data_IF_446635653348
#
_entry.id   IF_446635653348
#
_cell.length_a   1.000
_cell.length_b   1.000
_cell.length_c   1.000
_cell.angle_alpha   90.00
_cell.angle_beta   90.00
_cell.angle_gamma   90.00
#
_symmetry.space_group_name_H-M   'P 1'
#
loop_
_entity.id
_entity.type
_entity.pdbx_description
1 polymer ?
#
# COMPACT_ATOMS: atom_id res chain seq x y z
N UNK A 1 15.77 -35.18 -63.19
CA UNK A 1 16.98 -33.90 -62.86
C UNK A 1 15.29 -32.84 -61.79
N UNK A 2 14.38 -32.57 -62.52
CA UNK A 2 13.35 -31.62 -61.45
C UNK A 2 12.68 -32.62 -60.90
N UNK A 3 12.40 -33.94 -60.66
CA UNK A 3 11.84 -34.42 -59.81
C UNK A 3 12.71 -34.74 -58.34
N UNK A 4 14.07 -35.04 -58.78
CA UNK A 4 14.54 -35.69 -57.61
C UNK A 4 15.34 -34.08 -56.79
N UNK A 5 15.46 -32.76 -57.28
CA UNK A 5 15.38 -31.84 -56.66
C UNK A 5 14.29 -31.16 -56.45
N UNK A 6 12.91 -31.62 -56.19
CA UNK A 6 11.73 -31.49 -55.26
C UNK A 6 11.99 -32.36 -54.25
N UNK A 7 12.31 -33.55 -54.40
CA UNK A 7 12.07 -34.82 -53.22
C UNK A 7 13.04 -34.19 -52.30
N UNK A 8 14.54 -33.85 -52.43
CA UNK A 8 15.63 -33.54 -51.96
C UNK A 8 15.26 -31.98 -51.32
N UNK A 9 14.59 -31.11 -51.85
CA UNK A 9 13.95 -30.19 -51.48
C UNK A 9 12.85 -30.05 -50.12
N UNK A 10 12.08 -31.33 -50.62
CA UNK A 10 11.02 -31.78 -49.41
C UNK A 10 11.81 -32.41 -48.13
N UNK A 11 12.42 -33.17 -48.54
CA UNK A 11 13.25 -33.83 -47.77
C UNK A 11 14.04 -32.55 -46.41
N UNK A 12 14.39 -31.88 -47.28
CA UNK A 12 15.32 -30.59 -47.06
C UNK A 12 14.57 -29.84 -45.68
N UNK A 13 13.27 -29.77 -46.38
CA UNK A 13 12.12 -28.96 -45.51
C UNK A 13 11.63 -29.60 -44.18
N UNK A 14 11.70 -30.71 -44.47
CA UNK A 14 11.04 -31.55 -43.46
C UNK A 14 11.59 -31.69 -42.09
N UNK A 15 13.57 -31.26 -42.51
CA UNK A 15 14.44 -30.96 -40.91
C UNK A 15 13.64 -29.56 -40.88
N UNK A 16 12.85 -29.16 -40.27
CA UNK A 16 12.47 -27.98 -39.39
C UNK A 16 12.70 -28.85 -37.47
N UNK A 17 13.51 -28.80 -37.55
CA UNK A 17 13.98 -29.44 -36.17
C UNK A 17 12.97 -28.80 -35.29
N UNK A 18 12.21 -29.60 -34.49
CA UNK A 18 10.99 -29.26 -33.74
C UNK A 18 11.98 -28.30 -32.74
N UNK A 19 11.81 -27.26 -32.76
CA UNK A 19 12.96 -26.63 -31.33
C UNK A 19 12.06 -27.22 -30.52
N UNK A 20 12.59 -27.93 -29.13
CA UNK A 20 12.17 -28.44 -27.89
C UNK A 20 11.50 -27.05 -27.69
N UNK A 21 10.67 -27.42 -27.38
CA UNK A 21 9.77 -26.09 -26.52
C UNK A 21 10.31 -26.20 -25.03
N UNK A 22 10.75 -25.00 -24.33
CA UNK A 22 11.03 -24.88 -22.87
C UNK A 22 9.41 -25.50 -22.12
N UNK A 23 9.93 -26.69 -21.20
CA UNK A 23 8.95 -26.88 -19.86
C UNK A 23 8.71 -27.37 -19.19
N UNK A 24 8.13 -27.52 -17.96
CA UNK A 24 8.58 -28.41 -17.11
C UNK A 24 7.89 -30.31 -17.49
N UNK A 25 8.38 -31.08 -17.86
CA UNK A 25 8.45 -32.33 -18.34
C UNK A 25 7.62 -33.15 -17.13
N UNK A 26 7.73 -33.60 -15.59
CA UNK A 26 7.36 -33.65 -14.65
C UNK A 26 7.45 -32.50 -13.26
N UNK A 27 6.38 -32.38 -12.50
CA UNK A 27 6.53 -31.51 -11.58
C UNK A 27 5.94 -32.66 -10.24
N UNK A 28 6.73 -32.85 -9.16
CA UNK A 28 5.94 -33.22 -7.84
C UNK A 28 6.11 -33.00 -6.97
N UNK A 29 4.85 -32.48 -6.25
CA UNK A 29 5.35 -31.74 -5.03
C UNK A 29 4.16 -32.87 -3.86
N UNK A 30 5.43 -33.40 -3.01
CA UNK A 30 5.73 -34.18 -2.05
C UNK A 30 5.52 -33.78 -0.51
N UNK A 31 4.28 -33.82 0.17
CA UNK A 31 4.02 -33.10 1.27
C UNK A 31 3.55 -34.02 2.48
N UNK A 32 4.62 -33.80 3.42
CA UNK A 32 4.28 -34.64 4.63
C UNK A 32 3.29 -33.92 5.83
N UNK A 33 2.41 -34.06 6.11
CA UNK A 33 1.84 -32.98 7.49
C UNK A 33 2.14 -33.66 8.60
N UNK A 34 2.89 -33.20 9.08
CA UNK A 34 3.29 -33.15 10.56
C UNK A 34 2.20 -32.96 12.03
N UNK A 35 2.36 -34.10 12.72
CA UNK A 35 1.68 -33.97 13.89
C UNK A 35 1.29 -32.41 15.13
N UNK A 36 2.38 -31.16 14.97
CA UNK A 36 2.00 -29.92 15.10
C UNK A 36 1.24 -29.02 14.19
N UNK A 37 0.65 -29.77 12.67
CA UNK A 37 0.18 -28.86 11.50
C UNK A 37 1.15 -28.39 10.78
N UNK A 38 2.35 -28.52 10.50
CA UNK A 38 3.51 -28.11 9.78
C UNK A 38 3.12 -28.96 8.75
N UNK A 39 3.85 -28.42 7.63
CA UNK A 39 4.18 -29.23 6.62
C UNK A 39 5.39 -29.47 6.19
N UNK A 40 6.34 -30.15 5.75
CA UNK A 40 7.50 -31.04 5.31
C UNK A 40 6.82 -31.56 3.68
N UNK A 41 7.07 -30.27 2.84
CA UNK A 41 7.18 -30.43 1.49
C UNK A 41 8.99 -30.53 0.52
N UNK A 42 8.58 -31.56 -0.46
CA UNK A 42 9.54 -31.59 -1.25
C UNK A 42 9.02 -31.42 -2.44
N UNK A 43 9.56 -30.59 -3.21
CA UNK A 43 8.94 -30.43 -4.73
C UNK A 43 10.01 -30.63 -5.65
N UNK A 44 9.73 -31.77 -7.10
CA UNK A 44 10.49 -31.97 -7.72
C UNK A 44 10.22 -31.81 -9.51
N UNK A 45 11.08 -31.00 -9.57
CA UNK A 45 10.79 -30.23 -11.00
C UNK A 45 11.92 -30.43 -11.62
N UNK A 46 11.31 -31.55 -12.70
CA UNK A 46 11.73 -31.57 -14.19
C UNK A 46 11.63 -30.63 -14.93
N UNK A 47 12.77 -30.33 -15.60
CA UNK A 47 12.27 -28.97 -17.25
C UNK A 47 13.43 -29.39 -17.85
N UNK A 48 13.03 -29.15 -19.20
CA UNK A 48 13.59 -28.81 -20.78
C UNK A 48 14.18 -27.94 -20.68
N UNK A 49 15.21 -27.47 -20.68
CA UNK A 49 16.12 -25.85 -20.97
C UNK A 49 16.46 -26.14 -22.20
N UNK A 50 16.30 -24.98 -23.48
CA UNK A 50 16.76 -24.35 -24.60
C UNK A 50 17.43 -23.25 -24.42
N UNK A 51 17.32 -22.86 -22.95
CA UNK A 51 18.56 -21.49 -23.09
C UNK A 51 17.58 -20.32 -23.23
N UNK A 52 15.94 -19.99 -23.32
CA UNK A 52 15.55 -19.19 -24.20
C UNK A 52 15.06 -18.24 -22.74
N UNK A 53 14.01 -18.96 -21.57
CA UNK A 53 13.58 -18.69 -20.67
C UNK A 53 14.16 -19.26 -19.02
N UNK A 54 14.54 -20.39 -19.29
CA UNK A 54 15.24 -21.09 -18.49
C UNK A 54 16.69 -20.79 -18.69
N UNK A 55 17.04 -19.69 -18.58
CA UNK A 55 18.86 -19.45 -18.82
C UNK A 55 19.97 -19.82 -17.54
N UNK A 56 19.52 -18.90 -16.39
CA UNK A 56 20.13 -18.92 -15.30
C UNK A 56 19.57 -20.12 -13.76
N UNK A 57 18.50 -21.17 -14.49
CA UNK A 57 18.08 -21.80 -13.44
C UNK A 57 16.38 -21.24 -13.33
N UNK A 58 15.56 -21.20 -12.31
CA UNK A 58 14.16 -21.09 -12.00
C UNK A 58 13.80 -20.11 -11.34
N UNK A 59 12.32 -19.77 -10.88
CA UNK A 59 11.78 -18.76 -9.86
C UNK A 59 10.88 -19.96 -9.70
N UNK A 60 10.48 -20.00 -8.49
CA UNK A 60 9.61 -20.51 -7.37
C UNK A 60 8.64 -19.52 -6.61
N UNK A 61 7.41 -19.22 -6.86
CA UNK A 61 6.50 -18.06 -6.68
C UNK A 61 5.78 -19.47 -5.45
N UNK A 62 5.52 -18.98 -4.13
CA UNK A 62 5.07 -19.27 -3.15
C UNK A 62 4.43 -18.40 -2.13
N UNK A 63 2.68 -18.49 -2.61
CA UNK A 63 1.69 -17.48 -1.55
C UNK A 63 2.23 -17.49 -0.23
N UNK A 64 2.26 -16.53 0.55
CA UNK A 64 2.12 -16.82 1.99
C UNK A 64 1.16 -15.55 2.40
N UNK A 65 0.43 -14.65 1.90
CA UNK A 65 -0.11 -13.83 2.42
C UNK A 65 -1.46 -14.17 1.97
N UNK A 66 -2.53 -14.61 2.66
CA UNK A 66 -4.21 -14.38 2.27
C UNK A 66 -5.02 -13.58 3.43
N UNK A 67 -5.83 -13.20 2.17
CA UNK A 67 -6.81 -12.80 2.76
C UNK A 67 -8.33 -13.66 3.40
N UNK A 68 -8.32 -14.04 4.75
CA UNK A 68 -9.49 -14.98 5.22
C UNK A 68 -10.98 -14.43 4.44
N UNK A 69 -11.90 -15.30 4.03
CA UNK A 69 -12.84 -14.62 3.27
C UNK A 69 -14.07 -14.19 4.24
N UNK A 70 -13.83 -14.79 5.88
CA UNK A 70 -15.35 -14.79 6.99
C UNK A 70 -14.88 -13.06 7.32
N UNK A 71 -13.69 -12.81 7.55
CA UNK A 71 -13.94 -11.79 8.00
C UNK A 71 -12.71 -10.23 7.33
N UNK A 72 -12.10 -10.77 6.57
CA UNK A 72 -11.63 -9.92 5.38
C UNK A 72 -9.82 -9.70 6.52
N UNK A 73 -9.92 -10.06 7.64
CA UNK A 73 -8.40 -9.73 8.19
C UNK A 73 -7.48 -11.02 7.57
N UNK A 74 -5.96 -10.52 7.21
CA UNK A 74 -4.73 -11.39 7.08
C UNK A 74 -4.35 -12.18 7.76
N UNK A 75 -4.24 -13.41 6.71
CA UNK A 75 -3.51 -14.68 7.58
C UNK A 75 -2.22 -14.37 6.81
N UNK A 76 -0.69 -14.80 7.49
CA UNK A 76 0.30 -15.29 7.00
C UNK A 76 0.71 -16.66 7.31
N UNK A 77 1.13 -17.54 6.37
CA UNK A 77 1.90 -19.04 6.38
C UNK A 77 3.40 -18.64 6.82
N UNK A 78 4.13 -19.29 7.15
CA UNK A 78 5.20 -19.71 7.42
C UNK A 78 5.84 -20.40 6.01
N UNK A 79 6.99 -19.57 5.52
CA UNK A 79 7.54 -20.31 4.15
C UNK A 79 9.28 -20.16 4.76
N UNK A 80 10.41 -21.77 5.30
CA UNK A 80 11.36 -21.70 5.20
C UNK A 80 12.09 -22.87 4.04
N UNK A 81 13.09 -22.18 3.48
CA UNK A 81 13.79 -23.08 2.46
C UNK A 81 14.82 -23.87 2.71
N UNK A 82 14.06 -25.11 3.20
CA UNK A 82 15.86 -26.01 3.82
C UNK A 82 16.90 -26.67 2.76
N UNK A 83 16.38 -26.88 1.85
CA UNK A 83 17.57 -27.10 0.88
C UNK A 83 17.04 -27.10 -0.75
N UNK A 84 17.99 -26.79 -1.34
CA UNK A 84 17.83 -26.45 -2.86
C UNK A 84 19.00 -26.93 -3.67
N UNK A 85 18.53 -28.09 -4.93
CA UNK A 85 19.20 -29.08 -5.44
C UNK A 85 19.11 -28.99 -7.05
N UNK A 86 20.13 -28.70 -8.03
CA UNK A 86 19.66 -29.34 -9.63
C UNK A 86 20.92 -30.61 -9.72
N UNK A 87 20.37 -31.67 -10.43
CA UNK A 87 20.55 -32.57 -11.01
C UNK A 87 21.59 -33.63 -9.39
N UNK A 88 20.37 -32.92 -8.37
CA UNK A 88 21.33 -34.17 -6.69
C UNK A 88 22.29 -32.88 -6.26
N UNK A 89 23.09 -32.01 -6.85
CA UNK A 89 24.31 -31.03 -6.15
C UNK A 89 23.51 -30.04 -5.53
N UNK A 90 23.70 -29.50 -4.56
CA UNK A 90 23.33 -28.34 -3.93
C UNK A 90 23.37 -27.01 -5.45
N UNK A 91 22.26 -26.64 -5.31
CA UNK A 91 22.24 -25.02 -6.04
C UNK A 91 22.26 -24.01 -5.50
N UNK A 92 22.87 -22.82 -5.50
CA UNK A 92 22.78 -21.47 -4.74
C UNK A 92 21.21 -21.03 -5.25
N UNK A 93 20.41 -20.35 -3.96
CA UNK A 93 19.28 -19.86 -4.30
C UNK A 93 19.05 -18.63 -3.04
N UNK A 94 18.04 -17.70 -3.57
CA UNK A 94 18.19 -16.43 -2.30
C UNK A 94 16.08 -16.56 -2.73
N UNK A 95 15.91 -15.96 -1.52
CA UNK A 95 14.44 -15.86 -1.18
C UNK A 95 14.50 -14.55 -1.26
N UNK A 96 13.09 -13.80 -1.82
CA UNK A 96 12.88 -12.40 -1.58
C UNK A 96 11.14 -12.40 -1.70
N UNK A 97 10.82 -11.18 -1.15
CA UNK A 97 9.26 -10.80 -1.26
C UNK A 97 8.73 -10.86 -2.60
N UNK A 98 7.86 -11.09 -2.99
CA UNK A 98 6.96 -11.31 -4.17
C UNK A 98 5.50 -11.14 -4.56
N UNK A 99 4.86 -9.87 -4.55
CA UNK A 99 3.78 -9.94 -4.86
C UNK A 99 2.99 -10.21 -3.06
N UNK A 100 2.21 -11.35 -2.88
CA UNK A 100 1.72 -11.87 -1.57
C UNK A 100 2.32 -13.06 -1.38
N UNK A 101 3.24 -13.14 -1.36
CA UNK A 101 4.15 -14.21 -1.00
C UNK A 101 5.88 -14.28 -1.09
N UNK A 102 6.56 -15.29 -1.66
CA UNK A 102 8.35 -15.21 -1.57
C UNK A 102 8.34 -16.05 -2.93
N UNK A 103 9.10 -15.29 -3.16
CA UNK A 103 9.75 -15.84 -4.43
C UNK A 103 11.44 -16.35 -4.33
N UNK A 104 11.18 -17.83 -4.57
CA UNK A 104 12.77 -18.69 -4.66
C UNK A 104 13.24 -18.68 -5.95
N UNK A 105 14.45 -17.65 -5.98
CA UNK A 105 15.24 -17.59 -7.10
C UNK A 105 16.12 -18.96 -7.16
N UNK A 106 16.48 -19.58 -7.83
CA UNK A 106 17.26 -20.87 -7.55
C UNK A 106 18.11 -21.06 -9.19
N UNK A 107 19.76 -20.89 -8.87
CA UNK A 107 20.44 -20.65 -9.90
C UNK A 107 21.81 -19.37 -9.73
N UNK A 108 22.03 -19.52 -9.83
CA UNK A 108 22.95 -18.01 -10.47
C UNK A 108 23.41 -16.90 -11.22
N UNK A 109 23.24 -15.57 -10.94
CA UNK A 109 22.76 -14.62 -11.60
C UNK A 109 24.43 -14.69 -13.19
N UNK A 110 24.97 -15.14 -12.80
CA UNK A 110 26.45 -15.37 -13.43
C UNK A 110 26.77 -16.67 -14.51
N UNK A 111 25.66 -17.43 -13.77
CA UNK A 111 25.92 -19.00 -14.50
C UNK A 111 24.66 -19.29 -15.55
N UNK A 112 25.00 -19.44 -16.86
CA UNK A 112 24.38 -20.17 -17.77
C UNK A 112 23.62 -22.02 -17.66
N UNK A 113 23.00 -21.82 -17.21
CA UNK A 113 22.30 -23.48 -17.35
C UNK A 113 22.55 -24.00 -18.79
N UNK A 114 23.11 -25.12 -18.95
CA UNK A 114 23.30 -25.80 -20.31
C UNK A 114 22.11 -26.34 -20.40
N UNK A 115 21.77 -26.49 -21.87
CA UNK A 115 20.62 -26.96 -22.44
C UNK A 115 20.35 -28.33 -22.44
N UNK A 116 19.16 -29.06 -21.96
CA UNK A 116 18.98 -30.13 -22.03
C UNK A 116 17.93 -30.53 -20.66
N UNK A 117 17.52 -31.30 -20.07
CA UNK A 117 16.88 -32.20 -18.79
C UNK A 117 17.52 -31.58 -17.68
N UNK A 118 16.92 -30.89 -16.84
CA UNK A 118 17.58 -30.49 -15.37
C UNK A 118 16.49 -31.03 -14.44
N UNK A 119 17.16 -31.62 -13.25
CA UNK A 119 15.86 -31.68 -12.58
C UNK A 119 16.06 -31.04 -10.41
N UNK A 120 15.06 -29.89 -10.65
CA UNK A 120 15.60 -28.97 -9.38
C UNK A 120 14.84 -30.08 -8.33
N UNK A 121 15.28 -29.97 -6.61
CA UNK A 121 14.55 -30.34 -5.80
C UNK A 121 14.67 -29.17 -4.65
N UNK A 122 13.51 -28.64 -4.32
CA UNK A 122 13.05 -27.79 -3.34
C UNK A 122 13.19 -28.55 -2.29
N UNK A 123 13.43 -28.58 -0.98
CA UNK A 123 12.82 -28.63 0.32
C UNK A 123 12.22 -27.67 0.97
N UNK A 124 11.08 -28.01 1.55
CA UNK A 124 10.96 -26.34 2.66
C UNK A 124 9.87 -27.18 3.56
N UNK A 125 9.36 -26.05 4.71
CA UNK A 125 8.99 -26.06 5.64
C UNK A 125 7.34 -25.77 5.53
N UNK A 126 6.51 -25.41 5.61
CA UNK A 126 5.14 -24.44 5.62
C UNK A 126 4.42 -24.77 6.64
N UNK A 127 3.79 -23.47 7.67
CA UNK A 127 3.65 -23.73 8.43
C UNK A 127 1.80 -22.72 7.99
N UNK A 128 0.63 -23.40 8.93
CA UNK A 128 -0.54 -22.46 9.29
C UNK A 128 -1.35 -23.12 7.86
N UNK A 129 -1.18 -23.75 7.02
CA UNK A 129 -1.75 -24.98 6.11
C UNK A 129 -3.11 -25.66 6.29
N UNK A 130 -3.32 -26.00 7.63
CA UNK A 130 -4.09 -27.06 7.44
C UNK A 130 -5.73 -26.24 8.50
N UNK A 131 -6.93 -26.61 7.28
CA UNK A 131 -8.00 -25.86 7.81
C UNK A 131 -8.68 -26.76 8.69
N UNK A 132 -8.49 -26.27 10.13
CA UNK A 132 -9.45 -27.47 11.21
C UNK A 132 -11.25 -26.41 11.10
N UNK A 133 -11.93 -27.54 11.01
CA UNK A 133 -13.49 -27.31 10.52
C UNK A 133 -13.81 -28.08 12.12
N UNK A 134 -15.43 -28.14 11.84
CA UNK A 134 -16.04 -28.89 13.03
C UNK A 134 -15.35 -30.46 13.37
N UNK A 135 -15.99 -31.25 12.51
CA UNK A 135 -15.83 -32.57 12.17
C UNK A 135 -14.78 -33.20 11.56
N UNK A 136 -14.05 -32.46 10.84
CA UNK A 136 -12.74 -33.05 10.22
C UNK A 136 -11.58 -32.00 10.23
N UNK A 137 -10.10 -32.26 10.14
CA UNK A 137 -9.36 -31.25 9.53
C UNK A 137 -9.04 -31.55 7.94
N UNK A 138 -8.61 -30.78 7.43
CA UNK A 138 -8.35 -30.32 5.82
C UNK A 138 -6.60 -30.07 5.49
N UNK A 139 -6.60 -30.43 4.81
CA UNK A 139 -5.44 -29.75 4.12
C UNK A 139 -5.73 -29.47 2.43
N UNK A 140 -6.18 -28.49 2.21
CA UNK A 140 -5.94 -28.01 0.98
C UNK A 140 -5.06 -27.30 0.02
N UNK A 141 -4.57 -28.13 -0.96
CA UNK A 141 -2.58 -27.62 -1.31
C UNK A 141 -2.93 -27.38 -3.01
N UNK A 142 -2.32 -25.86 -3.16
CA UNK A 142 -1.87 -26.36 -4.71
C UNK A 142 -0.63 -26.36 -5.24
N UNK A 143 -0.74 -27.70 -5.35
CA UNK A 143 0.71 -28.55 -5.69
C UNK A 143 1.77 -27.95 -6.62
N UNK A 144 1.74 -27.71 -7.76
CA UNK A 144 1.83 -26.76 -8.53
C UNK A 144 2.17 -25.30 -8.55
N UNK A 145 1.03 -24.92 -7.98
CA UNK A 145 0.76 -23.03 -7.93
C UNK A 145 0.43 -22.69 -9.60
N UNK A 146 -0.11 -21.79 -9.73
CA UNK A 146 -0.63 -20.83 -11.13
C UNK A 146 0.66 -20.32 -12.01
N UNK A 147 1.63 -19.92 -11.25
CA UNK A 147 2.78 -18.59 -11.72
C UNK A 147 3.41 -19.35 -12.32
N UNK A 148 3.61 -20.39 -13.23
CA UNK A 148 4.22 -21.31 -14.41
C UNK A 148 3.73 -20.48 -15.99
N UNK A 149 4.97 -19.91 -16.09
CA UNK A 149 4.18 -19.38 -18.20
C UNK A 149 4.83 -20.49 -18.75
N UNK A 150 5.06 -21.99 -18.59
CA UNK A 150 4.91 -22.82 -18.94
C UNK A 150 4.23 -24.18 -19.26
N UNK A 151 4.02 -24.97 -19.99
CA UNK A 151 3.48 -26.44 -20.11
C UNK A 151 4.18 -27.16 -19.00
N UNK A 152 3.10 -27.58 -18.32
CA UNK A 152 4.14 -29.20 -17.13
C UNK A 152 3.29 -30.24 -17.74
N UNK A 153 3.81 -31.18 -18.50
CA UNK A 153 3.53 -32.31 -19.33
C UNK A 153 3.05 -33.21 -18.08
N UNK A 154 3.73 -33.86 -16.80
CA UNK A 154 3.00 -34.44 -15.92
C UNK A 154 2.93 -33.60 -14.54
N UNK A 155 2.04 -33.58 -13.30
CA UNK A 155 1.77 -33.09 -12.48
C UNK A 155 1.53 -34.45 -11.45
N UNK A 156 2.02 -34.19 -10.07
CA UNK A 156 1.47 -35.38 -9.08
C UNK A 156 1.41 -34.45 -7.47
N UNK A 157 0.51 -34.55 -7.16
CA UNK A 157 0.39 -34.35 -5.89
C UNK A 157 0.61 -35.51 -4.86
N UNK A 158 1.22 -35.81 -3.78
CA UNK A 158 1.33 -36.94 -2.96
C UNK A 158 1.17 -36.38 -1.14
N UNK A 159 0.29 -37.01 -0.86
CA UNK A 159 0.37 -36.69 0.47
C UNK A 159 -0.12 -37.71 1.04
N UNK A 160 0.75 -37.66 2.19
CA UNK A 160 1.38 -38.08 3.24
C UNK A 160 0.90 -37.76 5.05
N UNK A 161 -0.32 -37.94 5.47
CA UNK A 161 -1.12 -37.92 7.28
C UNK A 161 -0.07 -38.36 7.65
N UNK A 162 -0.20 -37.79 9.01
CA UNK A 162 0.37 -38.06 10.36
C UNK A 162 -0.09 -39.44 10.62
N UNK A 163 0.71 -40.31 11.43
CA UNK A 163 -0.02 -41.69 11.56
C UNK A 163 -0.79 -41.56 12.44
N UNK A 164 -1.90 -42.91 12.16
CA UNK A 164 -3.01 -42.85 12.74
C UNK A 164 -4.37 -42.18 12.00
N UNK A 165 -3.93 -41.56 11.06
CA UNK A 165 -4.96 -40.51 9.93
C UNK A 165 -5.43 -41.66 9.31
N UNK A 166 -7.08 -41.23 8.99
CA UNK A 166 -7.81 -42.27 8.06
C UNK A 166 -8.04 -41.02 7.37
N UNK A 167 -7.77 -41.57 5.79
CA UNK A 167 -8.20 -41.00 4.44
C UNK A 167 -9.23 -40.74 4.48
N UNK A 168 -9.95 -39.20 4.85
CA UNK A 168 -11.34 -38.85 4.57
C UNK A 168 -11.77 -38.28 3.21
N UNK A 169 -12.60 -37.17 2.71
CA UNK A 169 -13.50 -36.96 1.80
C UNK A 169 -11.81 -36.72 0.74
N UNK A 170 -11.73 -36.11 -0.45
CA UNK A 170 -11.11 -35.88 -0.64
C UNK A 170 -11.17 -35.21 -1.92
N UNK A 171 -10.99 -33.96 -2.87
CA UNK A 171 -11.08 -33.72 -4.14
C UNK A 171 -10.10 -32.70 -4.90
N UNK A 172 -9.59 -32.63 -6.36
CA UNK A 172 -9.04 -32.30 -7.30
C UNK A 172 -9.62 -31.35 -7.73
N UNK A 173 -8.88 -30.22 -8.49
CA UNK A 173 -8.97 -29.49 -9.19
C UNK A 173 -8.17 -28.91 -10.31
N UNK A 174 -8.05 -28.51 -11.24
CA UNK A 174 -6.93 -28.56 -12.85
C UNK A 174 -7.47 -26.99 -13.21
N UNK A 175 -6.74 -26.74 -13.85
CA UNK A 175 -6.89 -25.54 -14.62
C UNK A 175 -6.26 -23.80 -14.17
N UNK A 176 -7.14 -23.01 -14.54
CA UNK A 176 -6.18 -21.67 -14.03
C UNK A 176 -6.53 -21.41 -12.84
N UNK A 177 -6.26 -20.06 -11.62
CA UNK A 177 -6.69 -19.97 -10.72
C UNK A 177 -8.25 -20.10 -10.29
N UNK A 178 -9.33 -20.48 -9.57
CA UNK A 178 -10.27 -20.45 -9.52
C UNK A 178 -11.41 -21.49 -10.40
N UNK A 179 -10.77 -22.14 -11.14
CA UNK A 179 -11.25 -23.48 -12.14
C UNK A 179 -11.11 -24.72 -11.15
N UNK A 180 -12.45 -25.27 -11.70
CA UNK A 180 -13.12 -26.34 -11.32
C UNK A 180 -12.42 -27.70 -12.57
N UNK A 181 -11.64 -27.43 -13.02
CA UNK A 181 -11.28 -28.64 -14.39
C UNK A 181 -11.39 -30.00 -12.88
N UNK A 182 -11.62 -31.02 -13.77
CA UNK A 182 -11.06 -32.48 -12.99
C UNK A 182 -10.28 -33.33 -14.02
N UNK A 183 -8.73 -32.62 -14.55
CA UNK A 183 -7.91 -33.48 -15.50
C UNK A 183 -7.16 -33.94 -14.57
N UNK A 184 -7.46 -34.89 -13.67
CA UNK A 184 -6.05 -35.55 -13.02
C UNK A 184 -7.15 -36.44 -12.23
N UNK A 185 -6.33 -37.81 -11.60
CA UNK A 185 -7.24 -38.92 -11.27
C UNK A 185 -5.96 -39.04 -9.67
N UNK A 186 -6.78 -39.81 -8.88
CA UNK A 186 -6.28 -40.88 -8.04
C UNK A 186 -5.40 -41.67 -8.11
N UNK A 187 -3.97 -42.25 -8.38
CA UNK A 187 -2.91 -43.10 -8.86
C UNK A 187 -3.25 -44.18 -7.60
N UNK A 188 -2.39 -43.48 -6.58
CA UNK A 188 -2.47 -44.34 -4.88
C UNK A 188 -3.31 -43.85 -4.15
N UNK A 189 -4.26 -44.64 -3.49
CA UNK A 189 -4.69 -44.68 -2.03
C UNK A 189 -4.48 -45.65 -1.05
N UNK A 190 -3.92 -45.39 0.19
CA UNK A 190 -3.77 -46.22 1.03
C UNK A 190 -3.07 -46.52 2.04
N UNK A 191 -3.59 -46.26 3.53
CA UNK A 191 -3.05 -46.23 5.11
C UNK A 191 -3.27 -44.67 5.13
N UNK A 192 -2.16 -44.17 5.60
CA UNK A 192 -2.49 -42.34 4.98
C UNK A 192 -1.90 -41.46 4.23
N UNK A 193 -1.48 -42.29 2.84
CA UNK A 193 -1.22 -41.72 1.86
C UNK A 193 -2.17 -41.83 0.56
N UNK A 194 -2.35 -40.35 0.16
CA UNK A 194 -2.80 -39.86 -1.41
C UNK A 194 -2.10 -39.75 -2.31
N UNK A 195 -2.09 -40.35 -3.47
CA UNK A 195 -1.58 -39.26 -4.76
C UNK A 195 -2.63 -39.26 -6.01
N UNK A 196 -2.14 -38.21 -6.59
CA UNK A 196 -3.05 -37.64 -7.75
C UNK A 196 -1.94 -36.97 -8.86
N UNK A 197 -2.63 -37.71 -9.60
CA UNK A 197 -1.62 -37.27 -11.04
C UNK A 197 -2.64 -36.38 -11.94
N UNK A 198 -2.02 -35.63 -12.62
CA UNK A 198 -2.74 -35.41 -14.06
C UNK A 198 -3.13 -36.05 -15.32
N UNK A 199 -4.17 -35.59 -15.93
CA UNK A 199 -4.15 -37.15 -16.57
C UNK A 199 -3.88 -36.49 -17.85
N UNK A 200 -4.08 -34.73 -18.44
CA UNK A 200 -3.67 -34.27 -19.32
C UNK A 200 -2.16 -33.31 -18.76
N UNK A 201 -1.37 -32.91 -19.76
CA UNK A 201 -1.03 -31.77 -19.54
C UNK A 201 -1.09 -30.63 -19.37
N UNK A 202 -0.62 -29.86 -17.91
CA UNK A 202 -1.23 -28.48 -18.16
C UNK A 202 -0.97 -27.31 -18.87
N UNK A 203 -1.60 -26.44 -19.35
CA UNK A 203 -1.02 -24.80 -20.07
C UNK A 203 -0.76 -24.11 -19.47
N UNK A 204 -0.25 -23.07 -19.59
CA UNK A 204 0.57 -21.79 -19.08
C UNK A 204 -0.50 -21.95 -17.87
N UNK A 205 0.03 -20.94 -16.89
CA UNK A 205 -0.48 -20.76 -15.91
C UNK A 205 -2.26 -21.39 -15.24
N UNK A 206 -1.68 -22.44 -15.62
CA UNK A 206 -2.92 -23.55 -14.79
C UNK A 206 -2.13 -24.46 -13.50
N UNK A 207 -2.99 -25.63 -12.82
CA UNK A 207 -2.12 -25.59 -11.36
C UNK A 207 -2.82 -27.40 -11.55
N UNK A 208 -2.43 -27.72 -10.61
CA UNK A 208 -2.95 -28.89 -9.71
C UNK A 208 -3.37 -28.71 -8.39
N UNK A 209 -4.20 -28.47 -8.25
CA UNK A 209 -4.95 -28.50 -6.15
C UNK A 209 -5.02 -29.20 -5.70
N UNK A 210 -5.36 -29.90 -5.07
CA UNK A 210 -5.52 -30.96 -4.11
C UNK A 210 -6.61 -30.52 -2.91
N UNK A 211 -7.62 -31.91 -2.62
CA UNK A 211 -8.01 -31.14 -0.91
C UNK A 211 -8.00 -32.82 -0.43
N UNK A 212 -7.15 -33.08 0.66
CA UNK A 212 -7.69 -34.16 1.78
C UNK A 212 -8.53 -33.88 3.29
N UNK A 213 -9.31 -34.47 3.77
CA UNK A 213 -10.04 -34.71 5.29
C UNK A 213 -9.23 -35.70 5.96
N UNK A 214 -9.52 -35.50 7.23
CA UNK A 214 -9.11 -36.69 7.91
C UNK A 214 -10.06 -36.75 9.28
N UNK A 215 -10.34 -37.40 10.28
CA UNK A 215 -10.68 -37.37 11.53
C UNK A 215 -10.04 -36.62 12.67
N UNK A 216 -10.55 -35.91 13.15
CA UNK A 216 -10.16 -34.82 14.73
C UNK A 216 -9.27 -35.25 15.61
N UNK A 217 -8.26 -34.95 15.95
CA UNK A 217 -7.17 -35.26 16.99
C UNK A 217 -6.06 -36.05 16.60
N UNK A 218 -5.94 -35.94 15.58
CA UNK A 218 -4.62 -36.33 14.78
C UNK A 218 -3.50 -35.20 14.74
N UNK A 219 -3.81 -33.88 14.45
CA UNK A 219 -3.26 -32.71 14.12
C UNK A 219 -3.80 -31.82 15.28
N UNK A 220 -2.35 -31.21 16.03
CA UNK A 220 -2.73 -30.48 17.14
C UNK A 220 -3.53 -29.00 16.37
N UNK A 221 -4.43 -28.86 17.09
CA UNK A 221 -4.91 -27.16 16.16
C UNK A 221 -3.75 -26.20 17.22
N UNK A 222 -3.92 -24.99 16.48
CA UNK A 222 -2.92 -23.88 17.32
C UNK A 222 -4.09 -23.64 18.57
N UNK A 223 -3.64 -23.53 19.77
CA UNK A 223 -3.94 -22.63 20.87
C UNK A 223 -4.35 -21.37 20.83
N UNK A 224 -5.43 -20.96 21.69
CA UNK A 224 -5.93 -19.72 21.41
C UNK A 224 -5.22 -18.46 21.58
N UNK A 225 -3.84 -18.87 22.34
CA UNK A 225 -2.82 -17.84 23.18
C UNK A 225 -2.15 -17.44 21.53
N UNK A 226 -1.94 -18.71 20.56
CA UNK A 226 -1.15 -19.10 19.71
C UNK A 226 -2.01 -17.90 18.90
N UNK A 227 -3.23 -18.56 18.37
CA UNK A 227 -4.29 -17.61 17.24
C UNK A 227 -4.10 -16.26 17.59
N UNK A 228 -4.04 -15.69 19.09
CA UNK A 228 -4.36 -14.57 19.74
C UNK A 228 -2.98 -13.62 18.83
N UNK A 229 -1.90 -14.22 19.13
CA UNK A 229 -0.38 -13.81 18.77
C UNK A 229 -0.21 -13.89 16.81
N UNK A 230 -0.81 -14.99 16.46
CA UNK A 230 -0.71 -14.84 14.64
C UNK A 230 -1.52 -13.57 14.27
N UNK A 231 -3.09 -13.17 14.93
CA UNK A 231 -3.68 -12.54 14.74
C UNK A 231 -2.81 -11.12 14.70
N UNK A 232 -2.49 -10.90 15.72
CA UNK A 232 -1.66 -9.73 16.11
C UNK A 232 -0.56 -9.76 15.11
N UNK A 233 0.37 -10.78 14.98
CA UNK A 233 1.89 -10.20 14.04
C UNK A 233 1.38 -10.36 12.28
N UNK A 234 -0.55 -10.84 12.26
CA UNK A 234 -0.77 -11.07 10.57
C UNK A 234 -0.95 -9.24 10.29
N UNK A 235 -1.76 -8.59 11.65
CA UNK A 235 -2.44 -6.92 11.37
C UNK A 235 -1.71 -6.20 12.06
N UNK A 236 -0.72 -6.06 12.62
CA UNK A 236 0.30 -5.12 13.37
C UNK A 236 0.13 -3.87 12.39
N UNK A 237 0.10 -3.47 11.55
CA UNK A 237 -0.09 -2.35 10.84
C UNK A 237 -1.12 -2.00 10.92
N UNK A 238 -2.21 -2.59 10.81
CA UNK A 238 -3.75 -2.20 11.19
C UNK A 238 -3.99 -1.45 12.35
N UNK A 239 -3.53 -2.62 13.04
CA UNK A 239 -3.59 -2.37 14.80
C UNK A 239 -2.60 -1.10 15.12
N UNK A 240 -1.80 -0.86 14.70
CA UNK A 240 -1.20 0.61 14.96
C UNK A 240 -1.63 1.47 13.93
N UNK A 241 -2.02 1.81 13.15
CA UNK A 241 -2.74 2.21 12.50
C UNK A 241 -4.08 2.82 13.05
N UNK A 242 -4.96 2.36 13.88
CA UNK A 242 -5.85 2.12 14.72
C UNK A 242 -5.52 3.39 16.24
N UNK A 243 -4.57 2.40 16.68
CA UNK A 243 -4.10 3.07 17.95
C UNK A 243 -3.36 4.32 17.37
N UNK A 244 -2.85 4.91 16.37
CA UNK A 244 -2.54 6.12 16.10
C UNK A 244 -3.59 7.09 15.79
N UNK A 245 -4.43 6.38 15.27
CA UNK A 245 -5.62 7.48 15.19
C UNK A 245 -6.55 7.92 16.50
N UNK A 246 -6.43 6.51 17.75
CA UNK A 246 -6.88 7.34 18.67
C UNK A 246 -6.22 7.77 19.25
N UNK A 247 -4.72 7.93 19.59
CA UNK A 247 -3.76 8.57 19.74
C UNK A 247 -4.07 10.33 19.57
N UNK A 248 -4.11 10.32 18.16
CA UNK A 248 -4.30 11.82 17.49
C UNK A 248 -5.33 12.62 17.95
N UNK A 249 -6.91 11.66 18.21
CA UNK A 249 -8.00 12.04 18.47
C UNK A 249 -8.09 12.28 20.45
N UNK A 250 -7.31 11.35 21.00
CA UNK A 250 -7.21 11.88 22.31
C UNK A 250 -6.43 13.50 22.48
N UNK A 251 -5.12 13.28 21.94
CA UNK A 251 -4.32 14.92 21.58
C UNK A 251 -5.29 15.87 21.70
N UNK A 252 -5.89 15.39 20.42
CA UNK A 252 -7.10 16.68 20.22
C UNK A 252 -7.98 16.92 20.80
N UNK A 253 -8.56 15.82 21.49
CA UNK A 253 -10.13 16.28 22.54
C UNK A 253 -9.48 16.73 23.70
N UNK A 254 -8.06 16.70 24.25
CA UNK A 254 -7.49 17.26 25.34
C UNK A 254 -6.90 18.60 24.98
N UNK A 255 -6.16 18.72 23.97
CA UNK A 255 -5.72 19.87 23.76
C UNK A 255 -6.79 21.42 23.63
N UNK A 256 -7.95 20.86 22.63
CA UNK A 256 -8.97 21.39 22.78
C UNK A 256 -10.16 21.63 23.63
N UNK A 257 -9.83 20.75 25.04
CA UNK A 257 -10.61 20.83 25.99
C UNK A 257 -9.68 22.50 27.14
N UNK A 258 -8.89 22.17 26.64
CA UNK A 258 -7.50 23.13 27.63
C UNK A 258 -7.14 24.69 27.06
N UNK A 259 -7.14 24.55 25.78
CA UNK A 259 -6.87 26.37 24.90
C UNK A 259 -7.71 26.18 24.08
N UNK A 260 -8.81 25.01 23.45
CA UNK A 260 -9.56 25.34 21.95
C UNK A 260 -11.26 26.06 22.27
N UNK A 261 -11.49 25.78 23.90
CA UNK A 261 -12.75 26.14 24.12
C UNK A 261 -12.87 27.71 24.60
N UNK A 262 -13.75 28.66 23.61
CA UNK A 262 -14.08 29.86 24.25
C UNK A 262 -14.64 30.23 25.21
N UNK A 263 -14.35 30.85 26.09
CA UNK A 263 -15.01 31.35 27.57
C UNK A 263 -16.62 31.75 27.08
N UNK A 264 -17.31 31.52 28.10
CA UNK A 264 -18.95 31.47 27.84
C UNK A 264 -19.36 33.15 27.48
N UNK A 265 -19.99 33.43 26.32
CA UNK A 265 -20.67 34.30 25.79
C UNK A 265 -21.15 35.16 27.38
N UNK A 266 -20.42 36.19 27.36
CA UNK A 266 -21.19 37.26 27.91
C UNK A 266 -22.61 38.15 27.62
N UNK A 267 -23.27 38.61 28.26
CA UNK A 267 -24.49 39.70 27.91
C UNK A 267 -23.78 40.68 26.40
N UNK A 268 -24.73 40.19 25.77
CA UNK A 268 -24.78 40.91 24.14
C UNK A 268 -25.41 42.79 25.16
N UNK A 269 -24.33 43.76 25.17
CA UNK A 269 -24.87 45.20 25.23
C UNK A 269 -25.09 45.81 23.76
N UNK A 270 -25.98 46.35 23.30
CA UNK A 270 -25.88 46.87 22.04
C UNK A 270 -25.08 48.55 22.12
N UNK A 271 -23.90 48.35 21.23
CA UNK A 271 -22.71 49.55 21.55
C UNK A 271 -23.21 50.71 19.90
N UNK A 272 -23.71 52.02 20.13
CA UNK A 272 -23.62 53.13 19.34
C UNK A 272 -22.05 53.14 19.21
N UNK A 273 -21.12 52.96 19.70
CA UNK A 273 -19.25 53.64 19.32
C UNK A 273 -18.68 52.32 19.18
N UNK A 274 -17.69 52.13 18.74
CA UNK A 274 -17.00 51.05 18.58
C UNK A 274 -16.36 51.25 19.74
N UNK A 275 -16.06 49.81 20.36
CA UNK A 275 -15.75 48.73 21.60
C UNK A 275 -14.22 49.27 21.98
N UNK A 276 -14.08 50.14 22.90
CA UNK A 276 -12.90 50.21 23.28
C UNK A 276 -12.06 51.29 22.53
N UNK A 277 -12.53 52.15 21.61
CA UNK A 277 -12.36 53.02 21.00
C UNK A 277 -11.50 52.78 19.83
N UNK A 278 -12.22 51.51 19.02
CA UNK A 278 -10.83 50.76 18.24
C UNK A 278 -11.44 51.51 16.66
N UNK A 279 -10.66 51.41 15.67
CA UNK A 279 -11.09 51.78 14.37
C UNK A 279 -11.40 50.69 13.87
N UNK A 280 -11.77 51.37 12.86
CA UNK A 280 -12.93 50.48 11.97
C UNK A 280 -11.92 49.05 11.51
N UNK A 281 -10.47 49.22 11.24
CA UNK A 281 -9.67 48.11 11.08
C UNK A 281 -9.43 47.31 12.12
N UNK A 282 -9.45 47.55 13.02
CA UNK A 282 -8.89 46.82 14.68
C UNK A 282 -10.27 46.24 14.67
N UNK A 283 -11.54 46.66 14.79
CA UNK A 283 -12.58 46.07 15.06
C UNK A 283 -12.60 44.41 13.99
N UNK A 284 -12.70 44.83 12.77
CA UNK A 284 -13.13 44.08 11.66
C UNK A 284 -11.78 42.58 11.99
N UNK A 285 -10.67 42.96 12.61
CA UNK A 285 -9.49 41.97 12.58
C UNK A 285 -9.70 41.21 13.86
N UNK A 286 -10.24 41.78 15.15
CA UNK A 286 -10.53 41.29 16.00
C UNK A 286 -11.77 40.40 16.02
N UNK A 287 -12.41 40.88 14.63
CA UNK A 287 -13.95 40.03 14.79
C UNK A 287 -13.47 38.71 13.78
N UNK A 288 -13.03 39.05 12.69
CA UNK A 288 -12.18 38.11 11.84
C UNK A 288 -11.36 36.99 12.24
N UNK A 289 -10.88 37.35 13.62
CA UNK A 289 -9.38 36.92 14.30
C UNK A 289 -8.05 36.67 13.35
N UNK A 290 -8.12 37.68 12.08
CA UNK A 290 -7.70 37.59 11.21
C UNK A 290 -7.38 38.47 10.55
N UNK A 291 -6.30 39.22 9.58
CA UNK A 291 -6.32 40.42 8.51
C UNK A 291 -6.42 39.60 7.20
N UNK A 292 -7.48 40.62 6.93
CA UNK A 292 -7.55 40.39 5.75
C UNK A 292 -7.64 42.05 4.55
N UNK A 293 -8.42 41.65 3.25
CA UNK A 293 -7.96 43.60 2.58
C UNK A 293 -9.24 44.24 3.19
N UNK A 294 -10.56 43.92 3.39
CA UNK A 294 -11.27 44.95 3.96
C UNK A 294 -10.82 45.34 4.82
N UNK A 295 -9.87 44.96 6.01
CA UNK A 295 -9.47 45.89 7.28
C UNK A 295 -8.77 46.53 6.71
N UNK A 296 -7.66 46.37 5.46
CA UNK A 296 -6.84 47.11 4.71
C UNK A 296 -7.58 48.55 4.15
N UNK A 297 -9.02 48.24 3.53
CA UNK A 297 -9.78 48.55 2.56
C UNK A 297 -10.13 49.85 3.84
N UNK A 298 -10.69 49.17 5.10
CA UNK A 298 -11.55 49.98 6.10
C UNK A 298 -10.68 51.47 6.74
N UNK A 299 -9.30 50.58 7.01
CA UNK A 299 -8.58 51.80 7.02
C UNK A 299 -7.81 52.58 6.15
N UNK A 300 -8.13 52.83 5.07
CA UNK A 300 -7.82 53.62 3.71
C UNK A 300 -9.33 54.81 3.96
N UNK A 301 -10.23 54.19 4.20
CA UNK A 301 -11.55 54.93 4.09
C UNK A 301 -11.55 55.49 5.55
N UNK A 302 -11.37 54.65 6.72
CA UNK A 302 -11.02 56.06 8.33
C UNK A 302 -10.65 57.18 8.07
N UNK A 303 -8.71 56.64 7.40
CA UNK A 303 -7.69 57.74 6.90
C UNK A 303 -8.26 59.36 5.98
N UNK A 304 -9.79 58.59 5.20
CA UNK A 304 -10.57 59.89 4.31
C UNK A 304 -10.81 60.48 5.19
N UNK A 305 -11.84 60.15 6.22
CA UNK A 305 -12.86 60.31 7.16
C UNK A 305 -11.95 61.17 8.32
N UNK A 306 -10.98 60.80 8.46
CA UNK A 306 -10.14 61.33 9.37
C UNK A 306 -9.45 62.89 8.92
N UNK A 307 -9.57 62.76 7.30
CA UNK A 307 -8.65 64.07 7.13
C UNK A 307 -7.41 63.96 6.28
N UNK A 308 -6.98 62.77 6.73
CA UNK A 308 -5.33 62.56 6.62
C UNK A 308 -5.32 62.24 4.63
N UNK A 309 -6.49 61.96 4.25
CA UNK A 309 -6.15 61.63 2.93
C UNK A 309 -7.12 62.21 1.97
N UNK A 310 -6.87 62.30 0.50
CA UNK A 310 -8.01 62.71 -0.40
C UNK A 310 -7.84 61.10 -1.65
N UNK A 311 -9.03 60.69 -1.57
CA UNK A 311 -9.35 59.74 -2.88
C UNK A 311 -9.73 60.38 -3.80
N UNK A 312 -8.94 60.34 -5.08
CA UNK A 312 -9.45 60.60 -6.19
C UNK A 312 -9.32 59.52 -7.71
N UNK A 313 -10.58 59.40 -8.10
CA UNK A 313 -10.50 58.34 -8.94
C UNK A 313 -10.54 58.71 -10.26
N UNK A 314 -9.55 58.35 -10.83
CA UNK A 314 -9.14 58.36 -12.52
C UNK A 314 -9.43 57.51 -13.57
N UNK A 315 -10.14 58.01 -14.69
CA UNK A 315 -10.03 56.74 -15.75
C UNK A 315 -9.70 55.14 -15.60
N UNK A 316 -8.11 55.02 -15.00
CA UNK A 316 -6.85 54.53 -15.26
C UNK A 316 -6.82 53.70 -13.71
N UNK A 317 -6.90 54.08 -12.68
CA UNK A 317 -6.65 53.85 -11.23
C UNK A 317 -7.45 55.42 -10.22
N UNK A 318 -7.29 54.48 -9.10
CA UNK A 318 -7.67 55.30 -7.70
C UNK A 318 -6.32 55.74 -7.45
N UNK A 319 -6.57 57.16 -6.94
CA UNK A 319 -5.10 57.79 -6.19
C UNK A 319 -5.23 58.21 -4.97
N UNK A 320 -4.33 58.19 -4.48
CA UNK A 320 -4.56 58.46 -2.72
C UNK A 320 -3.47 59.76 -2.49
N UNK A 321 -3.94 60.66 -1.96
CA UNK A 321 -3.01 61.70 -2.16
C UNK A 321 -2.99 62.59 -0.44
N UNK A 322 -1.90 62.65 0.25
CA UNK A 322 -1.94 62.88 1.59
C UNK A 322 -2.68 64.25 1.90
N UNK A 323 -2.78 64.82 2.99
CA UNK A 323 -3.76 66.10 3.74
C UNK A 323 -2.78 65.90 4.46
N UNK A 324 -2.24 67.33 4.98
CA UNK A 324 -1.75 68.13 6.48
C UNK A 324 -3.18 68.52 7.34
N UNK A 325 -3.11 67.72 8.32
CA UNK A 325 -4.10 67.63 9.30
C UNK A 325 -5.02 67.07 9.53
N UNK A 326 -5.81 66.79 10.17
CA UNK A 326 -6.66 65.85 10.65
C UNK A 326 -7.08 65.30 12.13
N UNK A 327 -7.77 64.22 12.47
CA UNK A 327 -8.22 63.80 13.58
C UNK A 327 -7.28 63.04 13.58
N UNK A 328 -6.42 62.84 15.00
CA UNK A 328 -5.68 61.66 15.57
C UNK A 328 -6.16 60.24 15.52
N UNK A 329 -5.06 59.39 14.68
CA UNK A 329 -5.06 58.25 14.31
C UNK A 329 -4.78 57.61 15.36
N UNK A 330 -5.35 56.16 15.30
CA UNK A 330 -4.52 54.91 16.08
C UNK A 330 -2.99 55.22 15.80
N UNK A 331 -2.78 54.29 16.28
CA UNK A 331 -1.09 53.92 15.95
C UNK A 331 -0.95 52.81 15.15
N UNK A 332 -1.63 52.07 14.64
CA UNK A 332 -1.48 51.09 13.58
C UNK A 332 -1.89 51.82 11.93
N UNK A 333 -3.43 52.56 11.87
CA UNK A 333 -3.61 53.42 11.06
C UNK A 333 -2.23 54.56 10.81
N UNK A 334 -1.82 55.17 11.58
CA UNK A 334 -0.52 56.19 11.84
C UNK A 334 0.61 55.40 11.23
N UNK A 335 1.26 54.29 11.16
CA UNK A 335 2.05 53.59 10.85
C UNK A 335 1.97 52.97 9.55
N UNK A 336 0.46 52.44 9.01
CA UNK A 336 0.10 52.84 7.57
C UNK A 336 0.41 53.39 7.06
N UNK A 337 -0.41 54.68 7.64
CA UNK A 337 0.21 56.22 6.85
C UNK A 337 1.51 56.69 6.48
N UNK A 338 2.32 56.13 7.43
CA UNK A 338 3.70 56.34 7.42
C UNK A 338 4.00 56.42 5.67
N UNK A 339 3.82 54.61 5.88
CA UNK A 339 4.42 53.16 4.92
C UNK A 339 4.24 53.62 3.96
N UNK A 340 2.74 53.93 3.35
CA UNK A 340 1.65 54.47 2.20
C UNK A 340 2.53 55.59 1.94
N UNK A 341 2.74 56.58 2.44
CA UNK A 341 3.70 57.62 1.47
C UNK A 341 4.88 57.89 2.19
N UNK A 342 5.58 56.92 2.08
CA UNK A 342 6.92 56.62 2.40
C UNK A 342 7.96 56.90 1.00
N UNK A 343 7.30 57.03 -0.26
CA UNK A 343 7.77 57.11 -1.51
C UNK A 343 7.25 58.52 -1.82
N UNK A 344 6.39 59.13 -1.12
CA UNK A 344 5.73 60.52 -2.02
C UNK A 344 4.71 60.66 -1.59
N UNK A 345 3.59 61.63 -2.48
CA UNK A 345 2.41 61.45 -2.67
C UNK A 345 2.27 62.23 -3.63
N UNK A 346 1.41 61.90 -4.82
CA UNK A 346 0.21 60.96 -4.52
C UNK A 346 0.44 59.59 -4.63
N UNK A 347 -0.18 58.80 -4.25
CA UNK A 347 0.09 57.48 -4.76
C UNK A 347 -1.16 56.72 -5.37
N UNK A 348 -0.78 56.09 -6.71
CA UNK A 348 -1.50 55.18 -7.44
C UNK A 348 -1.35 53.87 -6.80
N UNK A 349 -3.18 53.85 -7.02
CA UNK A 349 -3.00 51.96 -6.73
C UNK A 349 -2.95 51.40 -8.03
N UNK A 350 -2.27 51.26 -8.41
CA UNK A 350 -2.04 50.39 -9.52
C UNK A 350 -0.45 49.57 -9.62
N UNK A 351 0.15 48.49 -10.07
CA UNK A 351 0.73 47.72 -10.28
C UNK A 351 2.26 48.15 -9.69
N UNK A 352 2.25 49.11 -10.71
CA UNK A 352 3.81 50.01 -10.34
C UNK A 352 3.94 49.98 -8.15
N UNK A 353 3.57 50.44 -7.79
CA UNK A 353 3.27 50.68 -5.89
C UNK A 353 2.85 49.74 -5.45
N UNK A 354 2.47 48.63 -6.15
CA UNK A 354 2.15 47.30 -5.00
C UNK A 354 3.57 47.16 -3.91
N UNK A 355 4.50 47.55 -3.88
CA UNK A 355 5.89 47.31 -3.11
C UNK A 355 5.23 48.87 -2.18
N UNK A 356 4.80 49.41 -2.39
CA UNK A 356 4.37 50.57 -1.47
C UNK A 356 3.05 50.10 -0.91
N UNK A 357 2.02 49.92 -1.43
CA UNK A 357 1.20 49.24 -0.60
C UNK A 357 0.75 48.17 -0.01
N UNK A 358 1.85 47.16 -0.41
CA UNK A 358 2.14 46.45 -0.03
C UNK A 358 2.56 45.95 1.11
N UNK A 359 3.48 47.19 1.75
CA UNK A 359 4.78 47.70 3.04
C UNK A 359 3.24 48.12 3.64
N UNK A 360 2.32 48.97 3.36
CA UNK A 360 2.02 49.91 4.28
C UNK A 360 0.52 48.67 4.91
N UNK A 361 0.08 48.19 3.89
CA UNK A 361 -0.67 46.76 4.40
C UNK A 361 0.16 45.81 5.19
N UNK A 362 1.18 45.15 5.00
CA UNK A 362 1.81 44.94 6.51
C UNK A 362 2.11 45.56 7.50
N UNK A 363 2.67 47.18 7.51
CA UNK A 363 2.88 47.61 8.76
C UNK A 363 1.23 47.25 9.36
N UNK A 364 -0.04 47.85 8.82
CA UNK A 364 -1.24 48.01 9.53
C UNK A 364 -1.43 46.25 10.18
N UNK A 365 -1.01 45.06 9.47
CA UNK A 365 -1.31 43.98 9.73
C UNK A 365 -0.43 43.46 11.17
N UNK A 366 0.52 44.48 10.71
CA UNK A 366 1.75 43.45 12.01
C UNK A 366 1.79 43.89 13.11
N UNK A 367 1.11 45.29 12.85
CA UNK A 367 0.75 45.98 14.29
C UNK A 367 -0.50 45.78 14.92
N UNK A 368 -1.73 45.91 14.05
CA UNK A 368 -2.94 44.81 15.25
C UNK A 368 -2.76 43.89 15.23
N UNK A 369 -1.60 42.76 14.81
CA UNK A 369 -1.52 41.56 15.51
C UNK A 369 -0.50 41.95 16.39
N UNK A 370 -0.02 42.74 16.22
CA UNK A 370 1.22 42.84 18.17
C UNK A 370 0.33 43.61 19.17
N UNK A 371 -1.04 43.83 19.10
CA UNK A 371 -2.17 44.53 19.66
C UNK A 371 -3.14 43.88 20.41
N UNK A 372 -3.54 42.94 19.81
CA UNK A 372 -4.42 42.17 19.84
C UNK A 372 -4.70 40.62 20.21
N UNK A 373 -3.52 40.08 19.03
CA UNK A 373 -3.33 38.42 18.87
C UNK A 373 -2.59 38.31 20.15
N UNK A 374 -2.86 37.54 20.76
CA UNK A 374 -2.37 36.95 22.85
C UNK A 374 -3.39 38.17 23.41
N UNK A 375 -4.10 38.94 23.10
CA UNK A 375 -4.86 40.08 24.32
C UNK A 375 -6.19 39.46 24.57
N UNK A 376 -6.49 39.79 23.25
CA UNK A 376 -8.07 39.48 23.16
C UNK A 376 -8.34 37.73 22.49
N UNK A 377 -7.76 37.21 21.88
CA UNK A 377 -7.62 35.95 21.14
C UNK A 377 -6.58 35.49 20.57
N UNK A 378 -6.35 33.89 21.25
CA UNK A 378 -4.95 33.21 20.94
C UNK A 378 -5.46 32.53 19.55
N UNK A 379 -4.46 32.42 18.79
CA UNK A 379 -4.23 31.69 17.53
C UNK A 379 -3.27 30.31 18.12
N UNK A 380 -4.09 29.41 18.15
CA UNK A 380 -3.30 28.30 18.75
C UNK A 380 -2.23 27.16 18.20
N UNK A 381 -1.85 27.88 16.65
CA UNK A 381 -1.27 27.55 15.79
C UNK A 381 -0.12 26.73 16.28
N UNK A 382 0.67 27.39 17.40
CA UNK A 382 1.53 26.13 18.36
C UNK A 382 0.75 24.62 18.48
N UNK A 383 -0.12 24.21 18.87
CA UNK A 383 -0.80 22.89 19.05
C UNK A 383 -1.04 22.18 17.70
N UNK A 384 -0.98 22.78 16.88
CA UNK A 384 -1.97 21.53 15.49
C UNK A 384 -0.75 20.88 14.90
#
# INVERSE_FOLDING_TARGET
>A
MRRILLAVFVLLAAQVSALAQERITNFISDVTVLANGDLDVTETIAIQAEGSQFRRGIFRDFPTSYRRRSDGTNVVVGFDVIAVTRNGKPEPYRTESYSNGVRTRIGSADVFIPRGPHTYTIRYRTTRQIGFFEKFDELYWNATGNGWNFYIDSAEARITLPQGAQLGQNALYTGPQGANGKDARVVEQGGNRIVWRTTRRLAPYEGLTVAVAWQKGIVSPPSGAQQASYFLQDNLPILAAIIGVIGIGFYYLTTWSRVGRDPPAGTIIPLFAPPNDMSPAAVRYVDQLSFDNRAFTAAIVDLGVKGHITLAETPSFSQISKRAGGKPLKLAESEMEQQLFSGGSPVALAQANHKVVGGAKTALENRLSAQYNGTLFANNYGWS
#
